data_IF_989532711368
#
_entry.id   IF_989532711368
#
_cell.length_a   1.000
_cell.length_b   1.000
_cell.length_c   1.000
_cell.angle_alpha   90.00
_cell.angle_beta   90.00
_cell.angle_gamma   90.00
#
_symmetry.space_group_name_H-M   'P 1'
#
loop_
_entity.id
_entity.type
_entity.pdbx_description
1 polymer ?
#
# COMPACT_ATOMS: atom_id res chain seq x y z
N UNK A 1 13.72 -17.39 13.84
CA UNK A 1 13.05 -18.28 13.62
C UNK A 1 11.84 -17.64 13.18
N UNK A 2 11.19 -18.12 11.98
CA UNK A 2 9.74 -18.05 11.60
C UNK A 2 8.64 -18.46 12.45
N UNK A 3 7.64 -17.75 12.76
CA UNK A 3 6.81 -17.81 13.95
C UNK A 3 5.77 -18.83 13.40
N UNK A 4 5.53 -18.20 12.11
CA UNK A 4 4.38 -18.81 10.89
C UNK A 4 5.01 -19.32 9.73
N UNK A 5 4.04 -19.70 8.88
CA UNK A 5 4.45 -19.82 7.67
C UNK A 5 4.00 -18.80 6.56
N UNK A 6 4.61 -18.28 5.73
CA UNK A 6 4.00 -17.29 4.64
C UNK A 6 2.05 -17.31 4.39
N UNK A 7 1.93 -18.95 4.17
CA UNK A 7 0.71 -18.84 3.45
C UNK A 7 0.06 -18.54 4.53
N UNK A 8 -0.09 -19.05 6.18
CA UNK A 8 -0.52 -18.75 7.24
C UNK A 8 -0.79 -17.12 7.10
N UNK A 9 0.40 -16.84 7.23
CA UNK A 9 0.36 -15.03 7.81
C UNK A 9 -0.79 -14.03 6.68
N UNK A 10 -0.36 -14.71 4.84
CA UNK A 10 -1.34 -14.13 3.79
C UNK A 10 -2.58 -14.19 4.15
N UNK A 11 -3.13 -15.66 4.83
CA UNK A 11 -4.66 -15.92 5.60
C UNK A 11 -5.21 -14.83 6.21
N UNK A 12 -3.97 -14.73 7.28
CA UNK A 12 -4.02 -13.64 9.04
C UNK A 12 -3.96 -12.25 8.08
N UNK A 13 -3.82 -11.88 6.89
CA UNK A 13 -3.72 -10.68 6.52
C UNK A 13 -4.93 -10.49 5.82
N UNK A 14 -5.19 -11.30 4.71
CA UNK A 14 -6.68 -11.16 4.32
C UNK A 14 -7.90 -10.98 5.06
N UNK A 15 -7.72 -11.72 5.96
CA UNK A 15 -8.59 -11.22 6.68
C UNK A 15 -8.95 -10.37 7.70
N UNK A 16 -7.50 -9.65 8.17
CA UNK A 16 -7.03 -8.30 8.81
C UNK A 16 -7.93 -6.97 8.31
N UNK A 17 -7.39 -7.26 7.08
CA UNK A 17 -7.62 -5.99 5.67
C UNK A 17 -9.19 -6.17 5.39
N UNK A 18 -9.67 -7.52 5.68
CA UNK A 18 -11.10 -8.07 5.03
C UNK A 18 -12.12 -6.85 6.56
N UNK A 19 -11.83 -7.25 8.05
CA UNK A 19 -12.27 -6.70 8.61
C UNK A 19 -12.55 -5.43 8.24
N UNK A 20 -10.70 -4.70 8.77
CA UNK A 20 -10.70 -3.24 8.65
C UNK A 20 -11.49 -2.67 7.49
N UNK A 21 -11.47 -2.84 5.83
CA UNK A 21 -12.40 -2.63 4.87
C UNK A 21 -13.64 -2.63 4.84
N UNK A 22 -14.44 -3.77 5.87
CA UNK A 22 -15.56 -3.95 5.99
C UNK A 22 -16.14 -2.68 7.37
N UNK A 23 -15.04 -2.58 8.23
CA UNK A 23 -15.78 -1.55 9.22
C UNK A 23 -15.33 -0.06 8.50
N UNK A 24 -14.57 -0.05 7.54
CA UNK A 24 -14.27 1.76 7.08
C UNK A 24 -15.84 1.55 6.10
N UNK A 25 -16.03 0.40 5.07
CA UNK A 25 -16.92 0.46 4.26
C UNK A 25 -18.42 1.11 4.97
N UNK A 26 -18.50 0.02 6.27
CA UNK A 26 -20.10 0.24 6.97
C UNK A 26 -19.93 2.05 7.60
N UNK A 27 -19.39 2.60 8.03
CA UNK A 27 -19.29 3.27 8.88
C UNK A 27 -18.61 4.84 8.58
N UNK A 28 -18.19 4.74 8.01
CA UNK A 28 -17.41 6.14 6.83
C UNK A 28 -17.85 6.26 5.78
N UNK A 29 -17.74 5.07 4.75
CA UNK A 29 -17.87 5.38 3.04
C UNK A 29 -19.19 5.75 2.63
N UNK A 30 -20.32 5.60 3.79
CA UNK A 30 -21.69 6.29 2.94
C UNK A 30 -21.48 8.22 3.33
N UNK A 31 -20.42 8.54 3.94
CA UNK A 31 -20.65 9.74 3.72
C UNK A 31 -19.25 10.09 2.68
N UNK A 32 -18.77 9.29 1.77
CA UNK A 32 -18.14 9.48 0.99
C UNK A 32 -18.43 9.53 -0.31
N UNK A 33 -17.83 10.00 -1.35
CA UNK A 33 -18.44 9.90 -2.92
C UNK A 33 -18.06 8.68 -3.33
N UNK A 34 -18.63 7.88 -4.25
CA UNK A 34 -18.89 7.04 -4.80
C UNK A 34 -18.07 7.05 -5.80
N UNK A 35 -16.86 6.41 -6.18
CA UNK A 35 -16.19 6.15 -7.34
C UNK A 35 -16.91 6.10 -8.91
N UNK A 36 -17.36 5.74 -8.84
CA UNK A 36 -18.33 4.80 -9.63
C UNK A 36 -19.13 6.24 -10.51
N UNK A 37 -19.77 7.32 -9.54
CA UNK A 37 -20.33 8.45 -10.02
C UNK A 37 -19.49 9.66 -9.67
N UNK A 38 -17.66 9.38 -9.10
CA UNK A 38 -17.00 11.00 -9.07
C UNK A 38 -16.87 11.33 -10.55
N UNK A 39 -16.91 12.78 -10.80
CA UNK A 39 -16.59 13.58 -11.89
C UNK A 39 -14.44 12.93 -12.34
N UNK A 40 -14.13 12.75 -11.52
CA UNK A 40 -12.87 12.93 -11.60
C UNK A 40 -12.12 10.67 -10.89
N UNK A 41 -13.13 9.91 -11.81
CA UNK A 41 -13.05 8.96 -11.30
C UNK A 41 -11.72 8.46 -11.49
N UNK A 42 -11.00 8.25 -10.27
CA UNK A 42 -9.60 7.11 -10.42
C UNK A 42 -8.09 8.03 -11.02
N UNK A 43 -8.59 9.52 -10.27
CA UNK A 43 -7.61 10.42 -10.74
C UNK A 43 -7.00 10.45 -9.06
N UNK A 44 -6.97 10.54 -8.17
CA UNK A 44 -6.70 10.21 -6.91
C UNK A 44 -5.72 9.05 -6.79
N UNK A 45 -5.92 8.24 -7.81
CA UNK A 45 -4.97 7.02 -8.04
C UNK A 45 -4.00 6.88 -9.43
N UNK A 46 -4.77 7.87 -10.03
CA UNK A 46 -3.40 8.09 -11.55
C UNK A 46 -2.20 9.27 -11.24
N UNK A 47 -2.89 10.05 -10.66
CA UNK A 47 -2.11 11.70 -10.73
C UNK A 47 -1.09 11.07 -9.43
N UNK A 48 -0.12 11.50 -10.37
CA UNK A 48 1.53 11.62 -9.18
C UNK A 48 1.43 12.65 -8.74
N UNK A 49 0.71 13.53 -8.44
CA UNK A 49 0.88 14.31 -7.26
C UNK A 49 0.26 13.73 -5.48
N UNK A 50 -0.73 12.63 -5.77
CA UNK A 50 -1.56 12.38 -4.86
C UNK A 50 -0.77 11.21 -3.85
N UNK A 51 -0.47 10.60 -4.94
CA UNK A 51 -0.21 8.84 -4.22
C UNK A 51 1.02 8.79 -3.43
N UNK A 52 1.07 8.17 -2.60
CA UNK A 52 2.29 8.39 -1.68
C UNK A 52 1.76 6.82 -0.92
N UNK A 53 1.85 5.50 -1.21
CA UNK A 53 1.90 4.55 -0.54
C UNK A 53 2.72 3.69 -0.52
N UNK A 54 2.83 3.49 0.94
CA UNK A 54 3.93 2.26 1.07
C UNK A 54 3.64 1.23 1.73
N UNK A 55 3.78 0.11 1.30
CA UNK A 55 3.77 -1.25 1.79
C UNK A 55 4.69 -1.86 2.42
N UNK A 56 4.10 -3.05 2.96
CA UNK A 56 4.72 -4.01 3.41
C UNK A 56 4.92 -5.24 2.67
N UNK A 57 6.55 -5.91 2.96
CA UNK A 57 6.39 -7.28 1.68
C UNK A 57 5.53 -8.29 1.96
N UNK A 58 4.66 -8.50 3.12
CA UNK A 58 3.72 -9.58 3.15
C UNK A 58 2.45 -8.88 2.56
N UNK A 59 2.02 -7.46 2.32
CA UNK A 59 1.23 -7.19 1.26
C UNK A 59 1.34 -7.22 -0.21
N UNK A 60 3.10 -6.77 -0.04
CA UNK A 60 3.41 -6.80 -1.71
C UNK A 60 2.82 -8.52 -2.16
N UNK A 61 3.34 -9.36 -1.91
CA UNK A 61 2.84 -10.61 -1.94
C UNK A 61 1.37 -11.34 -2.02
N UNK A 62 0.78 -10.64 -1.01
CA UNK A 62 -0.63 -11.10 -1.40
C UNK A 62 -1.25 -10.16 -2.43
N UNK A 63 -0.48 -8.82 -3.11
CA UNK A 63 -0.92 -7.80 -4.06
C UNK A 63 -0.41 -9.18 -5.50
N UNK A 64 0.89 -9.65 -5.42
CA UNK A 64 1.36 -10.58 -6.38
C UNK A 64 0.04 -11.88 -6.54
N UNK A 65 -0.37 -12.77 -5.39
CA UNK A 65 -1.19 -13.86 -5.54
C UNK A 65 -2.17 -13.48 -6.25
N UNK A 66 -2.59 -11.98 -6.10
CA UNK A 66 -4.29 -11.60 -5.91
C UNK A 66 -4.09 -11.56 -7.64
N UNK A 67 -2.92 -11.08 -8.31
CA UNK A 67 -2.94 -10.92 -9.55
C UNK A 67 -2.72 -11.90 -10.53
N UNK A 68 -1.95 -12.92 -9.94
CA UNK A 68 -1.83 -14.26 -10.40
C UNK A 68 -3.29 -14.92 -10.31
N UNK A 69 -3.97 -15.20 -9.63
CA UNK A 69 -5.25 -15.61 -9.15
C UNK A 69 -6.25 -15.14 -9.62
N UNK A 70 -6.25 -13.95 -10.11
CA UNK A 70 -7.82 -13.01 -11.12
C UNK A 70 -7.82 -13.79 -12.10
N UNK A 71 -8.71 -14.50 -12.14
CA UNK A 71 -9.36 -15.48 -13.73
C UNK A 71 -9.37 -14.47 -15.02
N UNK A 72 -10.07 -13.70 -14.79
CA UNK A 72 -10.30 -11.96 -15.59
C UNK A 72 -8.65 -11.37 -16.50
N UNK A 73 -7.71 -11.54 -15.61
CA UNK A 73 -6.60 -10.70 -15.84
C UNK A 73 -5.43 -11.83 -16.84
N UNK A 74 -5.18 -11.28 -18.11
CA UNK A 74 -4.41 -11.91 -19.11
C UNK A 74 -3.07 -11.96 -18.68
N UNK A 75 -2.30 -12.90 -19.07
CA UNK A 75 -0.77 -12.68 -18.80
C UNK A 75 -0.43 -10.92 -19.20
N UNK A 76 -0.62 -10.86 -20.63
CA UNK A 76 -0.03 -9.44 -21.23
C UNK A 76 -0.33 -8.34 -20.25
N UNK A 77 -1.81 -8.92 -19.28
CA UNK A 77 -2.16 -7.16 -18.35
C UNK A 77 -2.09 -7.26 -17.04
N UNK A 78 -0.76 -8.96 -16.93
CA UNK A 78 -0.27 -8.90 -15.36
C UNK A 78 0.85 -8.24 -16.00
N UNK A 79 1.66 -8.41 -16.94
CA UNK A 79 2.93 -8.22 -17.19
C UNK A 79 3.20 -6.44 -17.44
N UNK A 80 1.74 -6.27 -17.48
CA UNK A 80 1.97 -4.95 -18.09
C UNK A 80 1.30 -3.52 -16.27
N UNK A 81 1.35 -4.65 -15.35
CA UNK A 81 1.11 -3.67 -13.85
C UNK A 81 2.97 -3.75 -13.85
N UNK A 82 3.10 -4.77 -13.88
CA UNK A 82 4.67 -5.08 -13.83
C UNK A 82 5.73 -3.66 -14.30
N UNK A 83 5.63 -3.54 -15.63
CA UNK A 83 6.27 -2.57 -16.36
C UNK A 83 5.57 -1.17 -16.02
N UNK A 84 4.54 -1.31 -15.44
CA UNK A 84 3.85 0.40 -14.57
C UNK A 84 4.80 0.64 -13.45
N UNK A 85 4.77 -0.84 -12.74
CA UNK A 85 5.94 -0.47 -11.16
C UNK A 85 7.15 -0.28 -12.09
N UNK A 86 8.22 -0.89 -13.21
CA UNK A 86 9.01 -0.18 -12.91
C UNK A 86 9.37 1.01 -13.85
N UNK A 87 8.58 1.53 -14.70
CA UNK A 87 8.53 2.60 -15.01
C UNK A 87 8.17 4.12 -14.05
N UNK A 88 7.67 3.53 -12.92
CA UNK A 88 7.42 4.14 -11.87
C UNK A 88 8.72 4.47 -11.02
N UNK A 89 9.37 3.26 -10.68
CA UNK A 89 10.69 3.31 -9.96
C UNK A 89 11.83 4.20 -10.54
N UNK A 90 11.66 4.16 -12.24
CA UNK A 90 12.95 4.76 -12.93
C UNK A 90 12.38 6.40 -13.02
N UNK A 91 11.52 6.76 -13.27
CA UNK A 91 10.59 8.28 -13.34
C UNK A 91 10.37 8.94 -12.45
N UNK A 92 10.35 8.27 -10.81
CA UNK A 92 10.20 8.83 -10.16
C UNK A 92 11.62 8.68 -8.70
N UNK A 93 12.43 7.85 -9.41
CA UNK A 93 13.62 7.73 -8.57
C UNK A 93 13.64 7.28 -7.08
N UNK A 94 12.36 5.68 -6.95
CA UNK A 94 12.11 5.25 -5.68
C UNK A 94 13.11 4.15 -5.40
N UNK A 95 13.58 4.60 -4.00
CA UNK A 95 14.59 3.64 -3.80
C UNK A 95 14.44 3.40 -2.60
N UNK A 96 15.05 1.99 -1.52
CA UNK A 96 15.45 2.01 -0.09
C UNK A 96 16.14 3.16 0.45
N UNK A 97 15.94 3.38 1.32
CA UNK A 97 16.88 3.92 2.98
C UNK A 97 16.56 5.79 2.44
N UNK A 98 15.98 6.06 1.15
CA UNK A 98 15.73 7.72 0.46
C UNK A 98 14.29 8.00 1.30
N UNK A 99 14.22 9.56 0.98
CA UNK A 99 13.17 9.85 1.87
C UNK A 99 11.76 9.64 1.01
N UNK A 100 11.10 8.63 0.59
CA UNK A 100 10.42 7.73 -0.63
C UNK A 100 9.13 8.07 0.17
N UNK A 101 8.57 8.65 1.48
CA UNK A 101 7.80 9.32 1.66
C UNK A 101 7.55 11.13 1.43
N UNK A 102 8.29 11.58 0.75
CA UNK A 102 8.18 12.99 0.45
C UNK A 102 7.99 12.67 -1.17
N UNK A 103 7.84 11.61 -1.76
CA UNK A 103 7.61 11.39 -3.36
C UNK A 103 6.29 10.81 -3.45
N UNK A 104 5.51 11.18 -4.05
CA UNK A 104 4.65 10.78 -5.24
C UNK A 104 4.81 9.92 -6.48
N UNK A 105 3.71 9.26 -6.81
CA UNK A 105 3.82 8.29 -8.05
C UNK A 105 2.45 8.16 -8.70
N UNK A 106 2.67 7.43 -10.02
CA UNK A 106 1.33 6.91 -10.27
C UNK A 106 0.76 5.71 -10.02
N UNK A 107 0.10 5.08 -9.30
CA UNK A 107 -0.49 3.94 -8.85
C UNK A 107 -0.47 2.38 -10.05
N UNK A 108 0.43 1.44 -9.92
CA UNK A 108 0.34 0.58 -11.02
C UNK A 108 -0.74 -0.06 -11.04
N UNK A 109 -1.38 -0.14 -9.92
CA UNK A 109 -2.80 -1.46 -9.80
C UNK A 109 -3.75 -0.97 -10.22
N UNK A 110 -3.56 0.81 -10.62
CA UNK A 110 -4.84 1.31 -11.46
C UNK A 110 -4.98 0.92 -12.78
N UNK A 111 -6.11 0.66 -13.23
CA UNK A 111 -6.61 0.44 -14.68
C UNK A 111 -7.88 1.08 -14.91
N UNK A 112 -7.46 2.56 -15.83
CA UNK A 112 -8.70 3.28 -16.10
C UNK A 112 -10.30 3.04 -16.34
N UNK A 113 -10.53 1.61 -17.15
CA UNK A 113 -11.62 1.09 -17.31
C UNK A 113 -12.30 -0.29 -16.17
N UNK A 114 -11.57 -0.56 -15.27
CA UNK A 114 -11.70 -1.58 -14.29
C UNK A 114 -11.89 -0.78 -12.92
N UNK A 115 -10.91 0.08 -12.37
CA UNK A 115 -10.59 0.73 -11.13
C UNK A 115 -9.12 0.10 -10.79
N UNK A 116 -9.11 -0.30 -9.23
CA UNK A 116 -8.20 -1.09 -9.03
C UNK A 116 -8.40 -2.62 -9.05
N UNK A 117 -7.22 -2.99 -9.40
CA UNK A 117 -7.35 -4.44 -9.67
C UNK A 117 -7.13 -5.27 -8.72
N UNK A 118 -6.93 -4.83 -7.74
CA UNK A 118 -6.76 -5.76 -5.91
C UNK A 118 -7.80 -5.29 -5.04
N UNK A 119 -8.69 -4.48 -5.53
CA UNK A 119 -9.46 -3.65 -4.54
C UNK A 119 -10.28 -4.53 -3.51
N UNK A 120 -10.54 -5.41 -4.11
CA UNK A 120 -11.66 -6.68 -3.31
C UNK A 120 -10.56 -7.61 -1.91
N UNK A 121 -9.47 -7.54 -3.04
CA UNK A 121 -8.66 -9.14 -2.18
C UNK A 121 -7.40 -8.63 -1.48
N UNK A 122 -6.85 -7.55 -1.96
CA UNK A 122 -5.46 -6.78 -1.44
C UNK A 122 -4.99 -5.66 -1.47
N UNK A 123 -5.89 -4.93 -1.66
CA UNK A 123 -6.06 -3.57 -1.00
C UNK A 123 -5.16 -2.95 -0.22
N UNK A 124 -4.21 -2.03 -0.25
CA UNK A 124 -3.28 -1.66 0.48
C UNK A 124 -3.93 -1.06 1.63
N UNK A 125 -3.00 -1.64 2.84
CA UNK A 125 -4.18 -0.75 4.28
C UNK A 125 -4.04 1.03 4.14
N UNK A 126 -3.16 1.37 3.67
CA UNK A 126 -3.29 2.93 3.34
C UNK A 126 -4.36 3.10 3.08
N UNK A 127 -4.34 2.37 1.71
CA UNK A 127 -5.62 2.84 0.86
C UNK A 127 -6.87 2.70 1.00
N UNK A 128 -7.26 1.97 2.47
CA UNK A 128 -8.70 1.53 2.75
C UNK A 128 -9.16 2.40 3.33
N UNK A 129 -8.93 3.75 4.07
CA UNK A 129 -9.58 4.62 5.17
C UNK A 129 -9.88 5.76 3.51
N UNK A 130 -9.04 5.61 2.22
CA UNK A 130 -9.07 6.47 1.58
C UNK A 130 -9.86 6.58 0.33
N UNK A 131 -11.60 7.74 1.06
CA UNK A 131 -12.17 7.68 -0.09
C UNK A 131 -11.93 9.34 -0.16
N UNK A 132 -13.13 10.02 -1.26
CA UNK A 132 -13.69 11.29 -1.39
C UNK A 132 -14.76 11.33 -0.30
N UNK A 133 -14.17 12.59 0.49
CA UNK A 133 -14.98 13.01 1.83
C UNK A 133 -15.17 14.41 1.93
N UNK A 134 -16.37 14.53 1.51
CA UNK A 134 -16.52 15.95 1.52
C UNK A 134 -16.40 17.10 2.55
N UNK A 135 -16.81 16.65 3.91
CA UNK A 135 -16.46 16.39 5.21
C UNK A 135 -15.13 16.14 5.75
N UNK A 136 -14.64 16.99 6.64
CA UNK A 136 -13.09 16.14 7.72
C UNK A 136 -13.86 15.07 8.76
N UNK A 137 -15.02 15.86 9.32
CA UNK A 137 -15.91 14.80 10.25
C UNK A 137 -16.39 13.69 9.84
N UNK A 138 -16.25 13.36 8.45
CA UNK A 138 -16.47 12.10 7.69
C UNK A 138 -15.55 11.00 7.36
N UNK A 139 -14.30 11.72 7.53
CA UNK A 139 -12.65 10.71 7.24
C UNK A 139 -12.55 10.43 8.40
N UNK A 140 -12.12 8.74 8.22
CA UNK A 140 -12.23 7.77 9.48
C UNK A 140 -10.84 8.37 10.27
N UNK A 141 -11.08 8.45 11.75
CA UNK A 141 -9.51 8.48 12.35
C UNK A 141 -8.41 8.22 11.99
N UNK A 142 -7.04 8.89 12.45
CA UNK A 142 -5.86 8.12 11.83
C UNK A 142 -5.58 6.92 12.45
N UNK A 143 -6.05 6.60 14.03
CA UNK A 143 -5.43 5.60 14.77
C UNK A 143 -6.04 3.96 14.28
N UNK A 144 -7.16 4.43 13.73
CA UNK A 144 -7.96 3.30 12.95
C UNK A 144 -6.83 2.59 11.60
N UNK A 145 -6.18 3.38 10.81
CA UNK A 145 -5.27 2.51 9.85
C UNK A 145 -4.03 2.17 10.78
N UNK A 146 -3.94 2.95 11.63
CA UNK A 146 -2.62 2.49 12.59
C UNK A 146 -2.74 1.29 13.47
N UNK A 147 -3.83 0.85 13.81
CA UNK A 147 -4.03 -0.43 14.26
C UNK A 147 -4.13 -1.89 13.33
N UNK A 148 -4.15 -0.98 11.75
CA UNK A 148 -4.62 -2.08 11.16
C UNK A 148 -3.00 -2.34 10.23
N UNK A 149 -2.19 -1.22 9.94
CA UNK A 149 -0.76 -1.03 9.98
C UNK A 149 0.20 -2.29 11.22
N UNK A 150 -0.30 -1.82 12.11
CA UNK A 150 0.88 -2.15 12.89
C UNK A 150 0.44 -3.73 13.28
N UNK A 151 -0.85 -4.39 13.25
CA UNK A 151 -1.08 -6.11 13.26
C UNK A 151 -0.42 -6.10 11.88
N UNK A 152 -0.49 -6.06 10.78
CA UNK A 152 0.43 -6.13 9.35
C UNK A 152 2.04 -6.13 9.53
N UNK A 153 2.29 -5.19 10.44
CA UNK A 153 3.77 -4.93 10.79
C UNK A 153 4.01 -6.23 11.69
N UNK A 154 3.56 -6.45 12.75
CA UNK A 154 3.44 -7.45 13.34
C UNK A 154 3.66 -8.94 12.87
N UNK A 155 2.83 -9.40 11.80
CA UNK A 155 2.91 -10.69 11.04
C UNK A 155 4.18 -10.54 9.94
N UNK A 156 4.50 -9.39 9.45
CA UNK A 156 5.82 -9.09 8.77
C UNK A 156 6.59 -9.68 9.51
N UNK A 157 6.96 -9.40 10.94
CA UNK A 157 7.75 -9.63 12.33
C UNK A 157 7.97 -11.07 12.18
N UNK A 158 6.45 -12.36 12.11
CA UNK A 158 6.63 -13.14 12.91
C UNK A 158 7.00 -14.00 11.74
N UNK A 159 6.85 -13.95 9.91
CA UNK A 159 7.07 -14.60 9.02
C UNK A 159 8.30 -14.15 8.42
N UNK A 160 8.81 -12.89 8.29
CA UNK A 160 10.41 -12.54 7.83
C UNK A 160 11.33 -12.22 8.85
N UNK A 161 11.06 -11.93 10.35
CA UNK A 161 11.88 -11.19 11.00
C UNK A 161 11.71 -10.10 11.21
N UNK A 162 13.25 -9.42 10.78
CA UNK A 162 13.56 -8.29 10.33
C UNK A 162 13.97 -8.13 8.81
N UNK A 163 13.72 -9.17 8.01
CA UNK A 163 13.78 -8.76 6.43
C UNK A 163 12.64 -8.26 5.93
N UNK A 164 12.47 -6.98 6.27
CA UNK A 164 11.06 -6.48 5.57
C UNK A 164 11.17 -5.27 5.80
N UNK A 165 10.78 -3.99 5.01
CA UNK A 165 10.43 -2.25 5.19
C UNK A 165 9.14 -2.54 4.36
N UNK A 166 8.86 -0.75 5.35
CA UNK A 166 7.70 -0.29 4.35
C UNK A 166 8.54 0.40 3.57
N UNK A 167 8.27 0.43 1.94
CA UNK A 167 8.74 0.55 1.20
C UNK A 167 7.16 1.31 -0.32
N UNK A 168 7.56 2.12 -0.89
CA UNK A 168 6.30 2.46 -1.82
C UNK A 168 6.29 1.56 -2.86
N UNK A 169 5.04 1.16 -3.03
CA UNK A 169 4.20 0.32 -3.83
C UNK A 169 4.78 -0.10 -4.74
N UNK A 170 5.43 0.49 -5.75
CA UNK A 170 5.92 0.35 -7.43
C UNK A 170 7.14 -0.42 -7.13
N UNK A 171 7.88 -0.05 -5.60
CA UNK A 171 9.38 -0.51 -5.71
C UNK A 171 9.35 -2.07 -5.24
N UNK A 172 8.35 -2.08 -3.98
CA UNK A 172 8.11 -3.65 -3.61
C UNK A 172 7.29 -4.75 -4.59
N UNK A 173 6.39 -3.61 -5.84
CA UNK A 173 6.22 -4.97 -7.06
C UNK A 173 7.32 -5.17 -7.69
N UNK A 174 8.23 -4.45 -8.32
CA UNK A 174 8.97 -4.29 -8.75
C UNK A 174 10.44 -5.95 -8.28
N UNK A 175 10.66 -5.64 -6.82
CA UNK A 175 11.05 -6.39 -5.90
C UNK A 175 10.51 -7.87 -5.64
N UNK A 176 9.05 -7.82 -6.03
CA UNK A 176 8.23 -9.40 -6.28
C UNK A 176 7.74 -10.06 -7.50
N UNK A 177 8.38 -9.13 -8.62
CA UNK A 177 8.25 -9.25 -10.00
C UNK A 177 8.25 -10.89 -10.07
N UNK A 178 7.13 -11.77 -10.46
CA UNK A 178 7.64 -13.18 -10.90
C UNK A 178 8.65 -13.15 -12.38
N UNK A 179 9.22 -12.50 -12.98
CA UNK A 179 10.59 -12.26 -13.88
C UNK A 179 11.66 -11.74 -13.34
N UNK A 180 11.49 -11.59 -12.24
CA UNK A 180 13.14 -11.36 -10.96
C UNK A 180 13.42 -12.68 -11.09
N UNK A 181 15.02 -12.68 -10.81
CA UNK A 181 15.82 -13.15 -10.25
C UNK A 181 16.02 -13.06 -9.32
N UNK A 182 15.00 -12.70 -8.39
CA UNK A 182 14.99 -11.89 -6.67
C UNK A 182 16.47 -11.44 -6.18
N UNK A 183 17.91 -11.18 -6.75
CA UNK A 183 19.14 -11.15 -6.30
C UNK A 183 18.75 -9.66 -5.10
N UNK A 184 18.34 -8.36 -6.05
CA UNK A 184 17.87 -7.33 -4.92
C UNK A 184 17.14 -7.57 -3.95
N UNK A 185 16.08 -8.56 -4.23
CA UNK A 185 15.14 -8.84 -2.68
C UNK A 185 15.81 -9.66 -1.77
N UNK A 186 16.73 -10.36 -2.26
CA UNK A 186 17.38 -11.33 -1.26
C UNK A 186 18.98 -9.95 -0.64
N UNK A 187 19.25 -9.27 -1.48
CA UNK A 187 20.35 -8.20 -0.71
C UNK A 187 19.58 -7.72 0.08
N UNK A 188 18.45 -6.67 -0.44
CA UNK A 188 17.64 -5.99 0.86
C UNK A 188 17.29 -6.52 2.28
N UNK A 189 16.93 -7.93 1.88
CA UNK A 189 16.50 -8.47 3.01
C UNK A 189 17.44 -8.97 4.02
N UNK A 190 18.97 -9.08 3.74
CA UNK A 190 20.06 -9.14 4.28
C UNK A 190 20.53 -7.73 5.17
N UNK A 191 20.61 -7.09 4.47
CA UNK A 191 20.65 -5.47 4.71
C UNK A 191 19.38 -4.96 6.19
N UNK A 192 18.48 -4.95 5.77
CA UNK A 192 17.69 -5.06 6.54
C UNK A 192 16.95 -5.83 8.06
N UNK A 193 17.99 -7.12 7.74
CA UNK A 193 18.39 -8.18 9.31
C UNK A 193 19.09 -7.76 9.34
N UNK A 194 20.59 -6.99 9.08
CA UNK A 194 21.68 -6.28 9.62
C UNK A 194 21.44 -5.22 10.47
N UNK A 195 20.48 -4.46 10.16
CA UNK A 195 20.25 -3.43 11.12
C UNK A 195 19.67 -3.49 12.21
N UNK A 196 19.89 -4.34 12.88
CA UNK A 196 18.72 -5.06 13.91
C UNK A 196 17.76 -4.75 14.12
N UNK A 197 16.96 -4.84 15.20
CA UNK A 197 15.78 -3.93 15.70
C UNK A 197 16.16 -2.68 15.85
N UNK A 198 15.75 -1.62 14.90
CA UNK A 198 16.12 -0.52 15.10
C UNK A 198 15.01 -0.10 15.94
N UNK A 199 15.23 0.61 16.67
CA UNK A 199 14.06 1.54 17.17
C UNK A 199 13.45 2.32 16.28
N UNK A 200 12.06 1.52 16.16
CA UNK A 200 11.25 2.20 15.64
C UNK A 200 11.67 3.29 14.72
N UNK A 201 11.70 3.50 13.48
CA UNK A 201 11.32 4.71 12.83
C UNK A 201 9.71 5.05 12.84
N UNK A 202 9.95 5.84 14.11
CA UNK A 202 9.33 6.39 14.61
C UNK A 202 8.30 7.45 14.20
N UNK A 203 7.06 6.74 13.58
CA UNK A 203 6.14 7.57 12.65
C UNK A 203 5.20 8.67 14.30
N UNK A 204 5.63 8.21 15.24
CA UNK A 204 5.25 9.13 16.25
C UNK A 204 5.75 10.53 16.32
N UNK A 205 6.79 10.74 15.83
CA UNK A 205 7.94 12.04 15.89
C UNK A 205 7.86 13.19 14.68
N UNK A 206 7.29 12.58 13.38
CA UNK A 206 6.71 13.38 12.73
C UNK A 206 5.07 13.82 12.94
N UNK A 207 4.33 12.77 13.25
CA UNK A 207 3.10 13.00 13.37
C UNK A 207 2.28 14.07 14.65
N UNK A 208 3.49 14.25 15.54
CA UNK A 208 3.05 15.43 16.86
C UNK A 208 2.78 16.91 16.18
N UNK A 209 3.51 17.22 15.28
CA UNK A 209 3.62 18.99 14.92
C UNK A 209 2.97 19.31 13.90
N UNK A 210 1.83 18.37 13.41
CA UNK A 210 0.55 18.97 12.28
C UNK A 210 -0.35 20.12 13.94
N UNK A 211 -0.41 21.49 14.31
CA UNK A 211 -0.82 21.99 14.68
C UNK A 211 -2.47 22.43 13.82
N UNK A 212 -3.15 22.25 14.45
CA UNK A 212 -4.87 22.53 13.96
C UNK A 212 -5.18 23.47 13.02
N UNK A 213 -3.78 24.80 12.65
CA UNK A 213 -4.10 25.33 12.11
C UNK A 213 -3.89 25.48 10.81
N UNK A 214 -4.24 25.36 9.64
CA UNK A 214 -3.87 25.51 8.23
C UNK A 214 -4.26 23.85 7.44
N UNK A 215 -5.64 23.44 7.26
CA UNK A 215 -6.19 22.52 6.74
C UNK A 215 -6.85 22.79 5.45
N UNK A 216 -6.10 23.59 4.62
CA UNK A 216 -7.12 23.53 3.50
C UNK A 216 -7.02 22.29 2.85
N UNK A 217 -8.16 21.81 2.72
CA UNK A 217 -8.30 20.49 1.67
C UNK A 217 -7.78 20.94 0.49
N UNK A 218 -7.09 19.73 -0.96
CA UNK A 218 -7.02 20.56 -1.52
C UNK A 218 -8.14 20.07 -2.47
N UNK A 219 -8.82 21.11 -3.03
CA UNK A 219 -9.21 21.63 -3.50
C UNK A 219 -9.35 20.94 -5.17
N UNK A 220 -10.07 19.39 -5.21
CA UNK A 220 -9.77 19.47 -6.88
C UNK A 220 -10.63 20.40 -7.55
N UNK A 221 -10.03 21.32 -8.19
CA UNK A 221 -10.72 22.05 -9.03
C UNK A 221 -10.92 21.53 -10.26
#
# INVERSE_FOLDING_TARGET
MRKISEQAALARLQTTKAHYQSHIKVVYEPAARDCRTCPTAGVCCTDAHFVNVHITRLEAIAIRETLTRTPRLTDEARRTVYRRAHEAVARFGLRDGDDTYAQTYSCPLFEPQVGCLVHRRAKPAPCIQHACYDNWTDVPPMDLQWRAEHRIEQLNKQVYGQAWSWLPTPLWLVLVDPESDGLELRRLAREWSARGPSTTFSNSAQHTRLSPRRRSLPVIR
#
